data_IF_859604782067
#
_entry.id   IF_859604782067
#
_cell.length_a   1.000
_cell.length_b   1.000
_cell.length_c   1.000
_cell.angle_alpha   90.00
_cell.angle_beta   90.00
_cell.angle_gamma   90.00
#
_symmetry.space_group_name_H-M   'P 1'
#
loop_
_entity.id
_entity.type
_entity.pdbx_description
1 polymer ?
#
# COMPACT_ATOMS: atom_id res chain seq x y z
N UNK A 1 13.23 5.21 13.94
CA UNK A 1 13.23 6.44 13.21
C UNK A 1 12.29 5.88 12.07
N UNK A 2 11.01 6.05 11.78
CA UNK A 2 10.27 6.07 10.87
C UNK A 2 10.39 6.75 9.87
N UNK A 3 10.85 5.89 8.51
CA UNK A 3 11.25 6.68 7.23
C UNK A 3 10.72 7.35 6.70
N UNK A 4 8.97 7.62 7.11
CA UNK A 4 8.09 8.28 6.51
C UNK A 4 7.85 7.68 5.21
N UNK A 5 7.71 7.01 4.77
CA UNK A 5 7.62 6.29 3.20
C UNK A 5 6.20 5.78 3.27
N UNK A 6 5.41 5.57 3.70
CA UNK A 6 4.01 5.29 3.54
C UNK A 6 3.26 5.86 4.67
N UNK A 7 2.12 6.33 5.18
CA UNK A 7 1.31 6.92 5.37
C UNK A 7 0.26 6.18 5.56
N UNK A 8 -0.89 5.78 6.58
CA UNK A 8 -2.47 5.10 6.69
C UNK A 8 -3.41 5.57 7.41
N UNK A 9 -4.22 4.60 7.46
CA UNK A 9 -5.25 4.53 8.69
C UNK A 9 -5.20 3.14 9.00
N UNK A 10 -5.35 3.10 10.16
CA UNK A 10 -5.31 1.55 11.28
C UNK A 10 -7.09 1.10 10.57
N UNK A 11 -7.04 0.03 9.95
CA UNK A 11 -8.60 -0.84 9.75
C UNK A 11 -8.76 -1.98 10.10
N UNK A 12 -9.76 -3.10 9.95
CA UNK A 12 -10.00 -4.13 9.93
C UNK A 12 -9.22 -5.44 9.73
N UNK A 13 -8.63 -5.13 7.95
CA UNK A 13 -7.60 -5.64 7.33
C UNK A 13 -6.26 -5.15 7.48
N UNK A 14 -6.21 -3.97 8.65
CA UNK A 14 -4.61 -3.80 8.71
C UNK A 14 -4.38 -2.24 8.21
N UNK A 15 -3.38 -1.84 7.90
CA UNK A 15 -3.25 -0.09 7.55
C UNK A 15 -3.63 -0.34 6.19
N UNK A 16 -4.60 0.96 5.86
CA UNK A 16 -4.89 1.26 4.63
C UNK A 16 -4.36 2.65 4.16
N UNK A 17 -3.31 2.27 3.18
CA UNK A 17 -1.87 3.07 2.68
C UNK A 17 -2.66 4.31 1.75
N UNK A 18 -2.82 5.30 2.59
CA UNK A 18 -3.43 7.05 1.53
C UNK A 18 -2.09 7.51 0.95
N UNK A 19 -0.80 7.43 1.74
CA UNK A 19 0.44 8.15 1.23
C UNK A 19 1.49 7.24 0.81
N UNK A 20 2.07 7.39 -0.31
CA UNK A 20 3.16 6.56 -0.59
C UNK A 20 4.68 7.60 -1.09
N UNK A 21 5.44 7.60 -0.61
CA UNK A 21 6.63 8.46 -0.89
C UNK A 21 6.44 10.04 -1.02
N UNK A 22 5.41 10.72 -0.14
CA UNK A 22 4.94 11.92 0.09
C UNK A 22 4.37 12.45 -0.53
N UNK A 23 3.26 11.47 -1.48
CA UNK A 23 2.26 11.59 -2.72
C UNK A 23 1.02 10.96 -1.99
N UNK A 24 -0.09 11.50 -1.63
CA UNK A 24 -1.20 11.24 -1.16
C UNK A 24 -2.10 10.80 -2.91
N UNK A 25 -2.84 9.65 -2.08
CA UNK A 25 -4.35 9.66 -3.28
C UNK A 25 -5.33 9.86 -2.47
N UNK A 26 -6.76 10.28 -3.16
CA UNK A 26 -7.87 10.62 -2.41
C UNK A 26 -9.34 9.83 -3.25
N UNK A 27 -9.61 8.66 -2.78
CA UNK A 27 -10.24 7.39 -3.63
C UNK A 27 -11.62 8.34 -3.76
N UNK A 28 -12.32 9.01 -3.17
CA UNK A 28 -13.49 9.57 -2.78
C UNK A 28 -13.40 10.88 -3.99
N UNK A 29 -12.58 11.49 -4.19
CA UNK A 29 -11.98 12.80 -4.95
C UNK A 29 -11.83 11.91 -6.67
N UNK A 30 -11.20 11.20 -6.84
CA UNK A 30 -10.75 10.65 -8.23
C UNK A 30 -10.85 9.00 -8.46
N UNK A 31 -11.01 8.52 -7.95
CA UNK A 31 -10.90 7.24 -7.37
C UNK A 31 -9.93 5.99 -7.95
N UNK A 32 -8.56 6.84 -6.67
CA UNK A 32 -7.78 6.30 -6.88
C UNK A 32 -7.11 5.36 -5.60
N UNK A 33 -6.59 4.61 -5.34
CA UNK A 33 -6.10 4.07 -4.46
C UNK A 33 -4.76 3.28 -4.61
N UNK A 34 -3.76 2.92 -3.48
CA UNK A 34 -2.45 2.42 -3.64
C UNK A 34 -2.62 1.11 -3.75
N UNK A 35 -2.62 0.26 -4.62
CA UNK A 35 -2.05 -1.33 -4.79
C UNK A 35 -0.91 -1.90 -4.14
N UNK A 36 -1.16 -2.49 -2.96
CA UNK A 36 0.11 -3.67 -2.78
C UNK A 36 0.31 -4.92 -3.56
N UNK A 37 1.56 -4.96 -4.04
CA UNK A 37 1.62 -6.44 -5.02
C UNK A 37 2.79 -6.66 -4.51
N UNK A 38 2.90 -8.59 -4.52
CA UNK A 38 4.46 -8.68 -4.28
C UNK A 38 4.46 -9.78 -5.55
N UNK A 39 5.73 -9.68 -6.27
CA UNK A 39 6.27 -10.15 -7.55
C UNK A 39 5.60 -9.60 -8.50
N UNK A 40 4.35 -8.75 -8.46
CA UNK A 40 3.78 -8.52 -9.19
C UNK A 40 2.08 -8.49 -9.63
N UNK A 41 2.19 -9.32 -8.75
CA UNK A 41 0.56 -10.26 -8.26
C UNK A 41 0.43 -8.98 -6.83
N UNK A 42 -1.27 -9.07 -7.25
CA UNK A 42 -1.96 -8.46 -5.74
C UNK A 42 -1.98 -9.29 -4.70
N UNK A 43 -1.43 -8.40 -3.24
CA UNK A 43 -1.00 -9.14 -2.21
C UNK A 43 -2.53 -9.33 -1.68
N UNK A 44 -2.89 -10.01 -0.92
CA UNK A 44 -4.26 -10.61 -0.33
C UNK A 44 -4.40 -10.42 1.01
N UNK A 45 -3.17 -9.57 1.85
CA UNK A 45 -3.07 -9.49 3.66
C UNK A 45 -2.66 -7.73 3.26
N UNK A 46 -2.59 -7.15 4.24
CA UNK A 46 -2.78 -6.08 3.98
C UNK A 46 -1.09 -5.70 4.63
N UNK A 47 0.22 -4.48 4.18
CA UNK A 47 1.28 -4.38 4.73
C UNK A 47 2.11 -5.11 5.70
N UNK A 48 0.87 -4.19 6.87
CA UNK A 48 1.70 -4.85 8.34
C UNK A 48 1.35 -6.11 8.03
N UNK A 49 0.56 -6.88 7.73
CA UNK A 49 0.93 -8.46 7.93
C UNK A 49 1.34 -9.53 6.85
N UNK A 50 1.69 -8.55 5.79
CA UNK A 50 3.09 -9.34 4.30
C UNK A 50 3.91 -9.64 4.54
N UNK A 51 4.47 -11.07 4.77
CA UNK A 51 5.55 -11.04 5.30
C UNK A 51 6.51 -11.09 3.86
N UNK A 52 7.93 -10.09 4.95
CA UNK A 52 8.91 -10.10 3.66
C UNK A 52 9.62 -11.50 3.49
N UNK A 53 9.99 -11.86 2.13
CA UNK A 53 10.70 -13.11 1.55
C UNK A 53 11.85 -12.29 1.21
N UNK A 54 12.54 -13.03 0.96
CA UNK A 54 13.89 -12.76 0.28
C UNK A 54 13.90 -12.86 -1.20
N UNK A 55 14.65 -11.96 -2.17
CA UNK A 55 14.50 -11.87 -3.51
C UNK A 55 13.21 -11.63 -3.74
N UNK A 56 11.89 -11.21 -3.15
CA UNK A 56 10.69 -10.86 -3.88
C UNK A 56 10.70 -9.30 -4.18
N UNK A 57 9.86 -8.99 -5.14
CA UNK A 57 9.73 -7.53 -5.36
C UNK A 57 8.09 -7.35 -5.12
N UNK A 58 8.35 -6.01 -3.83
CA UNK A 58 7.19 -5.67 -3.41
C UNK A 58 6.63 -3.96 -4.34
N UNK A 59 5.62 -3.91 -4.49
CA UNK A 59 5.31 -2.00 -5.14
C UNK A 59 4.06 -1.94 -4.54
N UNK A 60 3.96 -0.53 -4.14
CA UNK A 60 3.03 0.56 -4.31
C UNK A 60 2.41 1.01 -5.98
N UNK A 61 0.92 0.56 -6.09
CA UNK A 61 0.84 1.28 -7.26
C UNK A 61 -0.43 1.89 -7.37
N UNK A 62 -0.27 3.04 -7.77
CA UNK A 62 -1.38 3.78 -8.30
C UNK A 62 -2.29 3.16 -9.08
N UNK A 63 -3.59 2.57 -8.58
CA UNK A 63 -4.65 2.03 -9.24
C UNK A 63 -5.96 3.04 -9.15
N UNK A 64 -6.94 2.87 -10.09
CA UNK A 64 -8.02 3.42 -10.68
C UNK A 64 -8.66 2.43 -10.24
N UNK A 65 -10.29 2.53 -9.37
CA UNK A 65 -11.37 1.42 -9.81
C UNK A 65 -11.91 1.45 -10.84
#
# INVERSE_FOLDING_TARGET
>A
MDLGLIEGEEGSYGLYVTTVLGTTLDYDADGYWWALSENGTDASVGVDSLPVNDGSTYAFTATKA
#
